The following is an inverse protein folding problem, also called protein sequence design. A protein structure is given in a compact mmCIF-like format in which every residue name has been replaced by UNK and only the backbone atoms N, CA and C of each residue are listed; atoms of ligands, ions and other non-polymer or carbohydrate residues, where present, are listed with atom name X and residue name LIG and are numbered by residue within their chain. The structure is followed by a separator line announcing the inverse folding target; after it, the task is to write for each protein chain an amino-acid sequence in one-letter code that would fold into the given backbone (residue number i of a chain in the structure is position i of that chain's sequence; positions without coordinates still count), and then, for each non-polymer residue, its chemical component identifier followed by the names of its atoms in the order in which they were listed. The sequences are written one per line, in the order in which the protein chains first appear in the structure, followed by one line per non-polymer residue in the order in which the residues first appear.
data_IF_649048680258
#
_entry.id   IF_649048680258
#
_cell.length_a   1.000
_cell.length_b   1.000
_cell.length_c   1.000
_cell.angle_alpha   90.00
_cell.angle_beta   90.00
_cell.angle_gamma   90.00
#
_symmetry.space_group_name_H-M   'P 1'
#
loop_
_entity.id
_entity.type
_entity.pdbx_description
1 polymer ?
#
# COMPACT_ATOMS: atom_id res chain seq x y z
N UNK A 1 -25.93 -53.51 38.69
CA UNK A 1 -24.90 -53.24 39.24
C UNK A 1 -24.30 -52.75 38.02
N UNK A 2 -23.43 -51.89 37.58
CA UNK A 2 -22.35 -51.17 35.85
C UNK A 2 -23.57 -50.31 34.71
N UNK A 3 -24.15 -49.36 34.86
CA UNK A 3 -24.44 -48.60 33.69
C UNK A 3 -23.19 -47.83 33.18
N UNK A 4 -22.96 -48.42 32.24
CA UNK A 4 -21.25 -47.82 31.31
C UNK A 4 -22.12 -46.77 30.98
N UNK A 5 -20.97 -45.56 31.79
CA UNK A 5 -21.29 -43.81 31.14
C UNK A 5 -20.22 -44.01 29.87
N UNK A 6 -21.37 -43.96 28.70
CA UNK A 6 -20.42 -43.99 27.57
C UNK A 6 -20.14 -42.12 27.49
N UNK A 7 -18.82 -42.14 27.92
CA UNK A 7 -17.97 -39.98 27.14
C UNK A 7 -18.09 -40.26 26.08
N UNK A 8 -19.02 -39.36 25.15
CA UNK A 8 -18.42 -38.99 24.08
C UNK A 8 -17.31 -37.75 23.98
N UNK A 9 -16.27 -38.16 24.15
CA UNK A 9 -14.91 -37.35 23.71
C UNK A 9 -15.34 -36.56 22.48
N UNK A 10 -15.76 -35.11 22.95
CA UNK A 10 -15.85 -34.05 20.85
C UNK A 10 -14.62 -33.44 21.13
N UNK A 11 -13.59 -33.70 20.36
CA UNK A 11 -11.95 -33.49 20.10
C UNK A 11 -12.57 -32.23 19.12
N UNK A 12 -12.79 -30.72 19.55
CA UNK A 12 -12.92 -29.86 19.20
C UNK A 12 -11.38 -29.61 18.42
N UNK A 13 -11.37 -29.59 17.08
CA UNK A 13 -10.43 -29.17 15.92
C UNK A 13 -10.88 -28.34 15.83
N UNK A 14 -9.98 -27.23 16.13
CA UNK A 14 -9.97 -25.62 16.04
C UNK A 14 -9.40 -25.52 14.86
N UNK A 15 -10.28 -25.33 13.59
CA UNK A 15 -9.44 -24.45 12.64
C UNK A 15 -8.98 -23.14 12.51
N UNK A 16 -7.80 -23.22 13.07
CA UNK A 16 -6.63 -21.94 12.74
C UNK A 16 -7.30 -21.43 11.25
N UNK A 17 -8.14 -20.38 10.90
CA UNK A 17 -8.43 -19.41 9.73
C UNK A 17 -7.44 -18.55 10.18
N UNK A 18 -5.96 -18.44 9.26
CA UNK A 18 -5.44 -17.60 9.00
C UNK A 18 -6.16 -16.53 8.18
N UNK A 19 -6.03 -15.30 8.63
CA UNK A 19 -6.46 -14.43 7.52
C UNK A 19 -5.25 -14.11 5.96
N UNK A 20 -5.71 -13.80 5.44
CA UNK A 20 -5.18 -14.23 4.26
C UNK A 20 -4.83 -12.37 4.13
N UNK A 21 -3.39 -12.05 4.25
CA UNK A 21 -3.08 -10.59 4.60
C UNK A 21 -2.40 -10.86 2.66
N UNK A 22 -2.71 -9.77 1.74
CA UNK A 22 -1.66 -9.79 0.85
C UNK A 22 -0.44 -9.08 1.18
N UNK A 23 0.85 -9.73 0.83
CA UNK A 23 2.00 -9.31 1.27
C UNK A 23 2.45 -8.51 0.54
N UNK A 24 2.81 -6.91 1.07
CA UNK A 24 3.62 -5.47 0.13
C UNK A 24 4.71 -6.21 0.06
N UNK A 25 5.15 -6.19 -1.41
CA UNK A 25 6.67 -6.48 -1.50
C UNK A 25 7.00 -4.95 -2.34
N UNK A 26 8.46 -5.22 -2.47
CA UNK A 26 9.39 -4.12 -2.83
C UNK A 26 8.93 -3.83 -4.49
N UNK A 27 8.85 -3.11 -5.19
CA UNK A 27 8.87 -2.67 -6.12
C UNK A 27 9.53 -1.81 -7.12
N UNK A 28 10.69 -1.54 -5.96
CA UNK A 28 11.40 -0.24 -7.17
C UNK A 28 12.20 1.06 -5.91
N UNK A 29 13.24 1.78 -6.37
CA UNK A 29 13.32 3.18 -6.19
C UNK A 29 13.03 4.05 -6.99
N UNK A 30 13.51 5.15 -6.31
CA UNK A 30 13.83 6.78 -7.26
C UNK A 30 14.14 7.62 -6.00
N UNK A 31 14.81 8.62 -6.82
CA UNK A 31 15.43 9.49 -6.67
C UNK A 31 14.83 10.52 -7.04
N UNK A 32 14.06 11.74 -6.23
CA UNK A 32 12.72 13.15 -6.38
C UNK A 32 13.91 13.62 -7.60
N UNK A 33 15.72 13.83 -8.01
CA UNK A 33 16.15 14.53 -8.91
C UNK A 33 17.05 13.30 -9.81
N UNK A 34 16.15 12.83 -10.05
CA UNK A 34 16.43 11.75 -11.42
C UNK A 34 17.26 12.46 -12.24
N UNK A 35 18.20 11.54 -13.32
CA UNK A 35 18.47 12.04 -14.23
C UNK A 35 16.88 12.72 -15.33
N UNK A 36 15.94 11.30 -15.37
CA UNK A 36 15.23 11.31 -15.99
C UNK A 36 13.86 12.07 -15.57
N UNK A 37 14.01 12.70 -14.25
CA UNK A 37 12.94 13.59 -13.94
C UNK A 37 12.94 15.02 -14.53
N UNK A 38 11.70 15.19 -14.33
CA UNK A 38 11.44 16.57 -15.30
C UNK A 38 12.46 17.45 -14.93
N UNK A 39 12.92 18.89 -15.67
CA UNK A 39 13.89 20.14 -15.16
C UNK A 39 12.39 20.92 -15.12
N UNK A 40 12.74 21.40 -14.18
CA UNK A 40 11.57 22.54 -13.31
C UNK A 40 11.52 23.51 -14.75
N UNK A 41 12.69 24.40 -15.22
CA UNK A 41 12.93 25.12 -16.02
C UNK A 41 12.61 24.80 -17.46
N UNK A 42 12.56 24.12 -18.26
CA UNK A 42 12.89 23.51 -19.42
C UNK A 42 11.35 23.53 -19.53
N UNK A 43 10.19 23.84 -18.86
CA UNK A 43 8.53 23.24 -18.79
C UNK A 43 7.85 24.76 -18.61
N UNK A 44 8.28 25.88 -19.85
CA UNK A 44 7.59 26.95 -19.31
C UNK A 44 6.36 27.00 -19.66
N UNK A 45 5.17 27.68 -19.33
CA UNK A 45 5.17 28.83 -17.86
C UNK A 45 5.20 28.52 -16.92
N UNK A 46 4.47 27.06 -16.39
CA UNK A 46 4.22 26.69 -15.06
C UNK A 46 4.67 25.56 -14.45
N UNK A 47 6.08 24.91 -14.87
CA UNK A 47 6.89 23.83 -14.92
C UNK A 47 6.49 22.65 -14.95
N UNK A 48 6.52 21.32 -14.64
CA UNK A 48 6.49 19.93 -15.05
C UNK A 48 5.34 20.00 -14.15
N UNK A 49 4.65 18.68 -14.47
CA UNK A 49 3.53 18.11 -13.55
C UNK A 49 3.93 17.76 -12.47
N UNK A 50 3.48 18.61 -10.87
CA UNK A 50 3.79 17.92 -9.77
C UNK A 50 3.01 16.61 -9.17
N UNK A 51 4.27 15.60 -8.88
CA UNK A 51 3.56 14.27 -8.40
C UNK A 51 4.10 14.23 -6.73
N UNK A 52 2.66 13.70 -6.59
CA UNK A 52 2.76 12.78 -4.86
C UNK A 52 4.03 11.74 -4.96
N UNK A 53 4.46 11.17 -3.40
CA UNK A 53 5.13 10.24 -3.22
C UNK A 53 4.34 8.76 -4.09
N UNK A 54 3.04 8.81 -4.05
CA UNK A 54 2.29 7.49 -4.81
C UNK A 54 2.26 8.28 -6.20
N UNK A 55 1.99 8.87 -6.83
CA UNK A 55 1.65 9.39 -7.92
C UNK A 55 3.27 9.00 -9.14
N UNK A 56 4.12 9.49 -8.15
CA UNK A 56 5.39 9.42 -8.69
C UNK A 56 6.02 7.92 -8.87
N UNK A 57 5.61 7.05 -7.57
CA UNK A 57 5.74 5.83 -7.96
C UNK A 57 4.66 4.97 -8.89
N UNK A 58 3.20 5.64 -9.13
CA UNK A 58 2.00 4.86 -10.52
C UNK A 58 2.76 5.31 -11.57
N UNK A 59 3.65 6.79 -11.95
CA UNK A 59 4.13 7.14 -13.16
C UNK A 59 5.49 6.53 -13.11
N UNK A 60 6.58 5.69 -12.47
CA UNK A 60 7.64 5.11 -12.65
C UNK A 60 7.18 3.57 -12.62
N UNK A 61 6.33 2.80 -11.85
CA UNK A 61 6.38 1.63 -11.61
C UNK A 61 4.74 0.96 -12.52
N UNK A 62 3.88 2.41 -12.77
CA UNK A 62 2.43 1.92 -13.27
C UNK A 62 1.52 1.75 -12.36
N UNK A 63 0.32 1.53 -12.86
CA UNK A 63 -0.72 1.23 -11.89
C UNK A 63 -1.68 2.55 -11.09
N UNK A 64 -2.39 2.62 -10.37
CA UNK A 64 -2.61 3.61 -9.31
C UNK A 64 -2.25 4.34 -8.67
N UNK A 65 -1.76 5.33 -8.32
CA UNK A 65 -1.31 5.83 -6.91
C UNK A 65 -1.57 5.27 -5.62
N UNK A 66 -3.15 4.91 -5.50
CA UNK A 66 -3.22 3.90 -4.29
C UNK A 66 -3.21 3.07 -4.11
N UNK A 67 -2.04 1.96 -4.86
CA UNK A 67 -1.66 0.93 -5.13
C UNK A 67 -0.55 0.75 -4.08
N UNK A 68 0.18 1.91 -3.91
CA UNK A 68 1.70 1.94 -3.26
C UNK A 68 1.73 2.47 -2.08
N UNK A 69 2.72 2.22 -1.56
CA UNK A 69 2.89 2.50 -0.02
C UNK A 69 4.55 2.92 -0.29
N UNK A 70 4.82 3.70 0.17
CA UNK A 70 6.20 4.61 0.44
C UNK A 70 6.90 4.98 1.89
N UNK A 71 8.39 4.51 1.24
CA UNK A 71 9.36 4.55 2.56
C UNK A 71 10.64 5.77 2.13
N UNK A 72 10.83 6.19 2.86
CA UNK A 72 11.88 7.24 3.06
C UNK A 72 13.53 6.46 3.83
N UNK A 73 13.31 5.30 4.14
CA UNK A 73 14.05 4.89 5.09
C UNK A 73 15.37 3.08 4.06
N UNK A 74 14.02 2.59 3.90
CA UNK A 74 14.83 1.51 2.44
C UNK A 74 14.12 0.08 1.86
N UNK A 75 14.34 -0.71 1.67
CA UNK A 75 13.27 -1.49 1.06
C UNK A 75 13.13 -2.78 1.55
N UNK A 76 13.11 -2.74 3.15
CA UNK A 76 12.09 -3.41 3.53
C UNK A 76 10.73 -2.95 4.30
N UNK A 77 10.03 -3.91 3.98
CA UNK A 77 8.40 -3.97 4.00
C UNK A 77 8.32 -3.43 5.44
N UNK A 78 9.36 -3.96 6.62
CA UNK A 78 9.08 -3.37 8.14
C UNK A 78 9.09 -2.22 8.18
N UNK A 79 10.16 -1.57 7.64
CA UNK A 79 10.43 -0.13 7.66
C UNK A 79 9.54 0.74 7.00
N UNK A 80 8.89 0.75 6.26
CA UNK A 80 7.75 1.42 5.73
C UNK A 80 6.97 2.55 6.83
N UNK A 81 7.04 4.05 6.21
CA UNK A 81 7.09 4.78 7.23
C UNK A 81 5.98 5.68 6.51
N UNK A 82 5.26 5.81 5.24
CA UNK A 82 4.52 6.42 4.24
C UNK A 82 4.73 7.63 4.34
N UNK A 83 6.16 7.68 4.22
CA UNK A 83 7.09 9.25 3.97
C UNK A 83 7.20 9.26 2.44
N UNK A 84 7.74 10.34 1.87
CA UNK A 84 7.95 11.11 0.80
C UNK A 84 9.01 11.91 0.82
N UNK A 85 10.34 11.99 -0.13
CA UNK A 85 10.71 12.78 0.06
C UNK A 85 9.93 13.90 -1.25
N UNK A 86 10.20 15.01 -1.23
CA UNK A 86 9.80 16.33 -2.01
C UNK A 86 11.04 17.36 -2.21
N UNK A 87 10.91 17.46 -3.51
CA UNK A 87 11.72 19.02 -3.59
C UNK A 87 10.30 20.18 -3.62
N UNK A 88 10.99 21.29 -3.17
CA UNK A 88 10.01 22.37 -3.07
C UNK A 88 10.61 23.55 -3.66
N UNK A 89 9.53 24.11 -4.59
CA UNK A 89 10.49 25.07 -5.75
C UNK A 89 10.73 26.05 -4.79
N UNK A 90 12.09 26.78 -4.97
CA UNK A 90 12.75 27.42 -4.55
C UNK A 90 13.18 27.29 -3.08
N UNK A 91 13.10 26.12 -2.63
CA UNK A 91 13.08 26.26 -1.10
C UNK A 91 14.24 24.97 -1.37
N UNK A 92 13.94 23.55 -1.57
CA UNK A 92 14.69 22.60 -1.49
C UNK A 92 14.13 20.97 -0.96
N UNK A 93 14.77 20.19 -0.43
CA UNK A 93 14.13 18.92 -0.04
C UNK A 93 13.72 18.90 1.32
N UNK A 94 12.36 18.18 1.15
CA UNK A 94 11.53 18.12 3.11
C UNK A 94 10.91 16.36 2.35
N UNK A 95 10.65 15.85 3.52
CA UNK A 95 9.86 14.92 3.96
C UNK A 95 8.35 15.13 4.44
N UNK A 96 7.59 14.86 3.47
CA UNK A 96 6.05 14.97 3.98
C UNK A 96 5.34 13.46 3.73
N UNK A 97 4.14 13.47 4.32
CA UNK A 97 3.44 12.26 4.09
C UNK A 97 3.43 11.53 2.18
N UNK A 98 3.19 10.28 2.21
CA UNK A 98 3.37 9.74 1.03
C UNK A 98 2.37 10.59 -0.29
N UNK A 99 1.22 10.86 -0.16
CA UNK A 99 0.36 11.51 -0.34
C UNK A 99 0.04 12.75 -0.21
N UNK A 100 0.78 13.53 0.31
CA UNK A 100 1.69 14.98 0.48
C UNK A 100 1.04 16.23 -0.75
N UNK A 101 0.06 16.85 -1.21
CA UNK A 101 0.03 17.37 -2.27
C UNK A 101 -0.10 18.76 -2.26
N UNK A 102 0.89 19.62 -2.95
CA UNK A 102 0.96 20.87 -2.57
C UNK A 102 1.45 21.43 -4.20
N UNK A 103 0.12 21.88 -5.62
CA UNK A 103 0.60 21.65 -6.61
C UNK A 103 0.22 23.39 -7.04
N UNK A 104 0.72 23.65 -7.47
CA UNK A 104 0.92 25.16 -8.33
C UNK A 104 -0.59 24.95 -9.69
N UNK A 105 -1.34 25.65 -9.46
CA UNK A 105 -2.69 25.32 -10.20
C UNK A 105 -3.24 23.94 -9.96
N UNK A 106 -3.09 23.02 -8.89
CA UNK A 106 -3.75 21.87 -9.10
C UNK A 106 -3.12 20.82 -9.67
N UNK A 107 -1.64 21.32 -10.33
CA UNK A 107 -1.37 20.10 -11.12
C UNK A 107 -0.05 20.22 -11.78
N UNK A 108 0.71 21.76 -11.40
CA UNK A 108 2.41 21.84 -11.35
C UNK A 108 3.23 22.28 -10.55
N UNK A 109 4.40 22.12 -11.00
CA UNK A 109 5.43 22.30 -9.60
C UNK A 109 6.02 23.72 -9.96
N UNK A 110 5.00 24.42 -10.61
CA UNK A 110 5.34 26.02 -10.10
C UNK A 110 5.78 26.94 -11.36
N UNK A 111 5.37 28.12 -11.30
CA UNK A 111 5.81 29.11 -12.83
C UNK A 111 7.22 29.11 -12.89
N UNK A 112 7.67 29.25 -14.02
CA UNK A 112 8.83 29.42 -14.47
C UNK A 112 9.66 31.16 -14.40
N UNK A 113 8.40 32.07 -14.35
CA UNK A 113 9.02 33.12 -14.22
C UNK A 113 9.76 33.69 -13.06
N UNK A 114 9.94 32.42 -12.06
CA UNK A 114 10.77 32.81 -10.57
C UNK A 114 9.72 32.72 -9.48
N UNK A 115 10.35 32.49 -8.45
CA UNK A 115 9.45 32.54 -7.22
C UNK A 115 9.61 32.32 -5.62
N UNK A 116 9.47 32.68 -4.73
CA UNK A 116 10.11 32.95 -4.07
C UNK A 116 10.62 31.26 -2.39
N UNK A 117 11.28 31.70 -1.34
CA UNK A 117 11.65 30.90 -0.66
C UNK A 117 10.49 30.53 0.30
N UNK A 118 10.04 29.73 0.25
CA UNK A 118 9.38 29.16 1.39
C UNK A 118 8.70 27.90 1.38
N UNK A 119 8.62 27.09 2.51
CA UNK A 119 8.12 25.45 3.07
C UNK A 119 7.26 25.22 2.22
N UNK A 120 6.20 26.18 2.44
CA UNK A 120 4.66 26.12 2.15
C UNK A 120 4.08 26.22 0.47
N UNK A 121 5.54 26.38 -0.49
CA UNK A 121 5.40 26.63 -1.96
C UNK A 121 5.06 24.86 -2.41
N UNK A 122 4.48 24.68 -3.87
CA UNK A 122 4.15 23.78 -4.53
C UNK A 122 5.45 22.76 -4.63
N UNK A 123 5.32 21.44 -4.51
CA UNK A 123 5.56 20.41 -4.56
C UNK A 123 6.08 18.89 -5.24
N UNK A 124 7.12 18.52 -5.31
CA UNK A 124 7.47 17.74 -6.52
C UNK A 124 8.11 16.59 -5.68
N UNK A 125 7.21 14.96 -5.99
CA UNK A 125 8.36 13.77 -5.07
C UNK A 125 9.10 13.67 -6.83
N UNK A 126 9.14 13.93 -8.00
CA UNK A 126 9.51 13.74 -9.03
C UNK A 126 9.85 14.97 -9.95
N UNK A 127 11.42 15.70 -10.13
CA UNK A 127 11.78 16.93 -10.12
C UNK A 127 12.66 17.17 -10.11
N UNK A 128 13.84 17.68 -11.12
CA UNK A 128 14.50 18.27 -11.04
C UNK A 128 14.82 19.61 -10.78
N UNK A 129 15.33 20.18 -9.82
CA UNK A 129 15.23 21.36 -9.68
C UNK A 129 16.59 22.03 -8.17
N UNK A 130 15.99 21.84 -7.22
CA UNK A 130 17.00 22.46 -6.17
C UNK A 130 17.87 21.01 -5.28
N UNK A 131 17.44 19.93 -5.71
CA UNK A 131 18.15 18.75 -5.50
C UNK A 131 18.89 18.23 -5.80
N UNK A 132 19.88 17.52 -4.92
CA UNK A 132 21.10 16.85 -5.79
C UNK A 132 20.82 15.08 -6.14
N UNK A 133 21.37 14.77 -6.85
CA UNK A 133 21.14 13.32 -7.47
C UNK A 133 21.45 12.08 -6.51
N UNK A 134 20.82 11.15 -5.86
CA UNK A 134 21.47 10.26 -5.41
C UNK A 134 21.30 10.34 -3.93
N UNK A 135 20.38 11.42 -2.80
CA UNK A 135 20.24 11.62 -1.58
C UNK A 135 19.04 11.24 -1.26
N UNK A 136 18.13 12.29 -1.92
CA UNK A 136 16.32 12.12 -1.43
C UNK A 136 15.62 11.20 -2.53
N UNK A 137 16.04 9.52 -1.61
CA UNK A 137 15.16 8.61 -2.68
C UNK A 137 14.08 8.11 -1.37
N UNK A 138 13.27 7.51 -2.47
CA UNK A 138 12.04 7.06 -2.28
C UNK A 138 11.85 5.32 -2.90
N UNK A 139 11.12 4.76 -1.75
CA UNK A 139 11.05 3.22 -1.71
C UNK A 139 9.94 3.10 -2.19
N UNK A 140 9.39 2.30 -3.53
CA UNK A 140 7.88 1.61 -3.03
C UNK A 140 7.81 0.69 -3.08
N UNK A 141 6.27 0.02 -2.72
CA UNK A 141 6.17 -0.65 -2.03
C UNK A 141 4.41 -1.08 -2.54
N UNK A 142 3.86 -2.42 -2.86
CA UNK A 142 2.89 -2.18 -3.12
C UNK A 142 2.33 -4.05 -3.25
N UNK A 143 0.93 -4.10 -3.04
CA UNK A 143 0.33 -5.83 -2.95
C UNK A 143 1.39 -7.07 -3.94
N UNK A 144 1.53 -7.50 -3.70
CA UNK A 144 2.01 -8.73 -4.57
C UNK A 144 0.62 -9.43 -5.75
N UNK A 145 -0.47 -8.85 -5.67
CA UNK A 145 -1.17 -8.88 -6.36
C UNK A 145 -1.69 -10.70 -6.24
N UNK A 146 -1.11 -11.33 -5.14
CA UNK A 146 -1.83 -12.57 -4.87
C UNK A 146 -2.79 -12.46 -4.22
N UNK A 147 -4.07 -12.99 -4.98
CA UNK A 147 -5.11 -13.24 -4.24
C UNK A 147 -5.48 -14.20 -3.79
N UNK A 148 -4.57 -14.67 -2.64
CA UNK A 148 -4.59 -15.63 -1.66
C UNK A 148 -6.14 -15.99 -1.52
N UNK A 149 -6.80 -17.00 -1.75
CA UNK A 149 -8.44 -17.66 -0.99
C UNK A 149 -8.82 -17.28 -0.19
N UNK A 150 -9.50 -16.51 0.66
CA UNK A 150 -10.13 -16.41 1.53
C UNK A 150 -10.96 -18.03 2.09
N UNK A 151 -10.78 -18.51 3.31
CA UNK A 151 -11.35 -19.65 3.12
C UNK A 151 -12.87 -19.37 3.82
N UNK A 152 -13.32 -20.19 2.89
CA UNK A 152 -14.60 -19.61 2.64
C UNK A 152 -15.39 -20.05 3.97
N UNK A 153 -15.21 -18.90 4.72
CA UNK A 153 -15.86 -19.33 6.39
C UNK A 153 -17.43 -19.86 5.91
N UNK A 154 -18.25 -19.52 4.76
CA UNK A 154 -19.59 -20.13 4.03
C UNK A 154 -19.65 -21.57 3.97
N UNK A 155 -18.71 -21.67 2.94
CA UNK A 155 -18.21 -23.33 2.98
C UNK A 155 -17.82 -24.39 4.35
N UNK A 156 -17.24 -24.10 5.15
CA UNK A 156 -17.00 -24.18 6.74
C UNK A 156 -18.42 -24.43 7.53
N UNK A 157 -19.14 -23.17 7.55
CA UNK A 157 -20.23 -23.18 7.69
C UNK A 157 -21.40 -23.77 7.07
N UNK A 158 -21.66 -24.16 5.99
CA UNK A 158 -22.62 -24.60 5.47
C UNK A 158 -22.35 -26.46 5.75
N UNK A 159 -21.12 -26.99 5.93
CA UNK A 159 -20.73 -27.87 5.76
C UNK A 159 -20.84 -28.60 7.16
N UNK A 160 -20.57 -27.47 8.11
CA UNK A 160 -20.76 -27.93 9.60
C UNK A 160 -22.74 -28.09 9.88
N UNK A 161 -22.96 -27.37 9.57
CA UNK A 161 -24.82 -26.95 9.42
C UNK A 161 -25.01 -28.18 9.08
N UNK A 162 -24.95 -28.46 7.96
CA UNK A 162 -25.33 -29.70 7.12
C UNK A 162 -24.95 -30.80 7.45
N UNK A 163 -23.80 -31.03 8.12
CA UNK A 163 -23.74 -32.44 9.24
C UNK A 163 -24.26 -32.54 10.36
N UNK A 164 -24.46 -31.34 11.15
CA UNK A 164 -25.56 -30.96 11.87
C UNK A 164 -27.04 -31.42 11.69
N UNK A 165 -27.45 -31.65 10.06
CA UNK A 165 -28.90 -31.46 10.40
C UNK A 165 -28.69 -33.27 9.99
N UNK A 166 -27.96 -33.91 9.08
CA UNK A 166 -27.63 -34.96 8.72
C UNK A 166 -27.94 -36.21 10.07
N UNK A 167 -26.93 -35.81 11.12
CA UNK A 167 -26.55 -36.39 12.41
C UNK A 167 -28.20 -36.79 12.88
N UNK A 168 -28.36 -35.02 13.44
CA UNK A 168 -29.90 -35.40 13.88
C UNK A 168 -30.81 -36.30 12.92
N UNK A 169 -31.14 -36.80 11.55
CA UNK A 169 -32.05 -37.13 10.71
C UNK A 169 -31.73 -39.23 11.14
N UNK A 170 -30.60 -39.39 11.36
CA UNK A 170 -30.06 -40.51 11.43
C UNK A 170 -30.41 -41.27 12.91
N UNK A 171 -30.50 -39.97 13.92
CA UNK A 171 -30.93 -40.31 15.19
C UNK A 171 -32.58 -40.63 15.49
N UNK A 172 -33.25 -40.25 14.33
CA UNK A 172 -34.62 -39.95 14.62
C UNK A 172 -34.97 -41.91 13.93
N UNK A 173 -34.41 -42.25 13.03
CA UNK A 173 -34.48 -43.05 12.09
C UNK A 173 -34.19 -44.43 12.82
N UNK A 174 -32.95 -44.45 13.87
CA UNK A 174 -33.04 -45.76 15.21
C UNK A 174 -33.79 -45.86 16.24
N UNK A 175 -35.03 -44.67 16.79
CA UNK A 175 -35.97 -44.92 17.64
C UNK A 175 -37.15 -45.67 17.36
N UNK A 176 -36.98 -46.10 16.41
CA UNK A 176 -38.39 -46.67 15.53
C UNK A 176 -38.46 -48.22 15.81
#
# INVERSE_FOLDING_TARGET
MKHCLVVLVLAVALPFASASSAALMYVGYWDVADPNAPIWSETPPDGPLAYTGQEAAALLFGGSASDYSISTVDDTVANINNMAWYDIIGYGGSIFAENYSNKYLGQYYGPTSGFGSDINNAASAFVRDNLTQGVERNYAFKDDGVNVPEPSVWSLLLASLGGFVWARRRSQATAR
#
